data_IF_515902085123
#
_entry.id   IF_515902085123
#
_cell.length_a   1.000
_cell.length_b   1.000
_cell.length_c   1.000
_cell.angle_alpha   90.00
_cell.angle_beta   90.00
_cell.angle_gamma   90.00
#
_symmetry.space_group_name_H-M   'P 1'
#
loop_
_entity.id
_entity.type
_entity.pdbx_description
1 polymer ?
#
# COMPACT_ATOMS: atom_id res chain seq x y z
N UNK A 1 28.92 14.49 0.50
CA UNK A 1 27.55 13.79 0.08
C UNK A 1 27.55 12.68 0.60
N UNK A 2 27.14 12.40 1.61
CA UNK A 2 26.78 11.18 2.70
C UNK A 2 25.23 9.94 1.47
N UNK A 3 25.85 9.25 1.01
CA UNK A 3 24.77 8.14 0.34
C UNK A 3 23.89 7.47 1.34
N UNK A 4 22.96 7.88 1.52
CA UNK A 4 21.45 7.29 1.97
C UNK A 4 21.33 6.51 1.61
N UNK A 5 22.15 4.87 1.21
CA UNK A 5 21.47 4.04 1.13
C UNK A 5 20.01 3.78 2.08
N UNK A 6 18.92 4.22 1.64
CA UNK A 6 17.72 4.57 2.75
C UNK A 6 17.04 3.06 3.12
N UNK A 7 17.55 2.64 3.91
CA UNK A 7 16.96 1.60 4.67
C UNK A 7 15.42 2.32 5.14
N UNK A 8 14.35 1.38 4.44
CA UNK A 8 13.06 2.23 4.83
C UNK A 8 12.58 1.87 6.07
N UNK A 9 12.89 3.16 6.24
CA UNK A 9 12.73 3.71 7.88
C UNK A 9 11.24 3.55 8.07
N UNK A 10 10.60 3.34 9.36
CA UNK A 10 9.45 3.05 9.74
C UNK A 10 8.30 4.46 9.72
N UNK A 11 9.04 5.52 10.08
CA UNK A 11 8.13 6.98 9.52
C UNK A 11 8.44 7.00 8.15
N UNK A 12 9.14 6.20 7.09
CA UNK A 12 8.56 6.43 5.62
C UNK A 12 8.00 5.25 5.30
N UNK A 13 7.65 4.43 5.92
CA UNK A 13 6.75 3.19 5.69
C UNK A 13 5.19 3.92 6.32
N UNK A 14 5.20 4.58 7.29
CA UNK A 14 3.77 5.11 7.71
C UNK A 14 3.16 5.80 6.76
N UNK A 15 4.20 6.93 6.21
CA UNK A 15 3.81 7.51 5.26
C UNK A 15 3.29 7.35 4.09
N UNK A 16 4.18 6.20 3.52
CA UNK A 16 3.47 5.53 2.51
C UNK A 16 2.22 4.72 2.58
N UNK A 17 2.31 4.33 3.54
CA UNK A 17 0.83 3.03 4.26
C UNK A 17 0.02 4.40 4.48
N UNK A 18 0.24 5.74 4.54
CA UNK A 18 -0.87 6.41 4.77
C UNK A 18 -1.37 6.86 3.36
N UNK A 19 -0.83 6.90 2.10
CA UNK A 19 -0.81 7.82 1.20
C UNK A 19 -1.45 6.52 0.98
N UNK A 20 -1.47 5.29 0.91
CA UNK A 20 -2.23 4.23 0.39
C UNK A 20 -3.50 4.06 0.90
N UNK A 21 -3.55 4.53 2.32
CA UNK A 21 -4.71 4.47 2.62
C UNK A 21 -5.87 5.65 2.08
N UNK A 22 -5.05 6.81 1.84
CA UNK A 22 -5.65 7.88 1.47
C UNK A 22 -6.46 8.28 -0.04
N UNK A 23 -5.42 7.18 -0.91
CA UNK A 23 -6.08 7.04 -2.41
C UNK A 23 -7.44 5.90 -2.07
N UNK A 24 -7.12 4.55 -1.40
CA UNK A 24 -8.18 4.28 -0.89
C UNK A 24 -9.61 4.87 -0.47
N UNK A 25 -9.51 5.91 0.44
CA UNK A 25 -10.37 6.77 0.85
C UNK A 25 -11.17 7.42 -0.16
N UNK A 26 -10.29 7.73 -1.33
CA UNK A 26 -10.98 8.22 -2.50
C UNK A 26 -11.69 7.60 -3.62
N UNK A 27 -11.56 6.54 -3.70
CA UNK A 27 -12.39 5.22 -4.14
C UNK A 27 -10.88 4.85 -5.37
N UNK A 28 -10.21 5.54 -5.38
CA UNK A 28 -8.76 5.45 -6.29
C UNK A 28 -8.28 4.38 -5.71
N UNK A 29 -9.11 3.09 -5.83
CA UNK A 29 -8.90 1.76 -5.53
C UNK A 29 -7.48 0.74 -6.49
N UNK A 30 -7.23 1.14 -7.13
CA UNK A 30 -6.35 0.44 -8.48
C UNK A 30 -5.37 1.28 -7.74
N UNK A 31 -5.14 2.55 -7.49
CA UNK A 31 -3.49 3.47 -6.79
C UNK A 31 -3.26 2.84 -5.74
N UNK A 32 -4.50 2.86 -4.82
CA UNK A 32 -3.89 2.23 -3.39
C UNK A 32 -3.65 0.29 -3.96
N UNK A 33 -3.99 -0.17 -4.31
CA UNK A 33 -3.24 -1.44 -4.78
C UNK A 33 -2.03 -1.01 -4.55
N UNK A 34 -1.64 -0.51 -6.30
CA UNK A 34 -0.59 -0.52 -6.74
C UNK A 34 0.52 0.62 -5.75
N UNK A 35 0.01 1.32 -4.88
CA UNK A 35 0.63 1.66 -3.45
C UNK A 35 1.36 0.51 -2.89
N UNK A 36 0.43 0.03 -2.35
CA UNK A 36 0.55 -0.64 -1.18
C UNK A 36 1.74 -1.99 -1.76
N UNK A 37 1.34 -2.51 -2.69
CA UNK A 37 2.06 -3.65 -3.69
C UNK A 37 3.92 -2.84 -3.54
N UNK A 38 4.12 -1.70 -4.22
CA UNK A 38 5.24 -1.05 -3.97
C UNK A 38 5.39 -0.62 -3.11
N UNK A 39 4.93 -0.56 -1.59
CA UNK A 39 5.40 -1.07 -0.49
C UNK A 39 5.81 -1.94 0.30
N UNK A 40 4.84 -3.15 -0.01
CA UNK A 40 5.34 -4.89 0.24
C UNK A 40 6.68 -5.04 -0.05
N UNK A 41 6.80 -4.75 -1.51
CA UNK A 41 8.04 -5.00 -2.22
C UNK A 41 9.07 -4.86 -1.63
N UNK A 42 9.49 -3.16 -1.57
CA UNK A 42 10.67 -2.47 -0.73
C UNK A 42 11.04 -3.09 0.54
N UNK A 43 9.71 -2.95 1.41
CA UNK A 43 9.95 -3.73 2.56
C UNK A 43 10.75 -4.93 2.40
N UNK A 44 9.92 -6.07 1.59
CA UNK A 44 10.44 -7.36 1.46
C UNK A 44 12.30 -6.91 0.84
N UNK A 45 12.71 -6.30 0.29
CA UNK A 45 13.56 -5.73 -0.05
C UNK A 45 14.72 -5.31 0.80
N UNK A 46 14.40 -4.83 1.52
CA UNK A 46 15.42 -3.85 2.49
C UNK A 46 15.21 -5.21 4.08
N UNK A 47 13.83 -5.31 4.53
CA UNK A 47 14.26 -6.17 6.10
C UNK A 47 13.16 -7.70 5.44
N UNK A 48 12.97 -7.91 4.78
CA UNK A 48 12.89 -9.36 4.14
C UNK A 48 11.46 -10.18 4.09
N UNK A 49 11.29 -10.60 3.48
CA UNK A 49 9.88 -11.60 2.87
C UNK A 49 8.89 -11.56 4.06
N UNK A 50 9.26 -11.51 5.51
CA UNK A 50 7.81 -12.33 6.31
C UNK A 50 8.02 -11.20 7.17
N UNK A 51 8.45 -9.77 6.99
CA UNK A 51 8.44 -8.83 7.66
C UNK A 51 7.19 -8.40 7.98
N UNK A 52 6.53 -8.18 9.23
CA UNK A 52 5.16 -8.04 9.92
C UNK A 52 4.68 -6.35 8.70
N UNK A 53 5.82 -5.41 8.29
CA UNK A 53 4.92 -4.06 7.48
C UNK A 53 5.06 -4.68 6.11
N UNK A 54 5.66 -5.72 6.16
CA UNK A 54 5.52 -6.11 4.45
C UNK A 54 4.10 -6.73 4.26
N UNK A 55 3.61 -7.60 5.06
CA UNK A 55 2.91 -8.28 5.28
C UNK A 55 1.26 -7.02 5.46
N UNK A 56 0.99 -6.86 6.36
CA UNK A 56 0.31 -5.55 6.37
C UNK A 56 -0.08 -4.59 5.17
N UNK A 57 0.95 -4.30 4.13
CA UNK A 57 0.97 -3.77 2.99
C UNK A 57 0.32 -4.79 2.10
N UNK A 58 0.56 -5.75 2.10
CA UNK A 58 -0.08 -6.40 1.05
C UNK A 58 -1.44 -7.04 1.01
N UNK A 59 -1.68 -7.00 2.73
CA UNK A 59 -2.85 -7.32 3.27
C UNK A 59 -3.46 -5.96 2.87
N UNK A 60 -3.21 -4.54 2.86
CA UNK A 60 -3.88 -3.08 2.01
C UNK A 60 -4.04 -3.46 0.34
N UNK A 61 -3.17 -4.35 0.03
CA UNK A 61 -3.44 -4.55 -1.51
C UNK A 61 -4.43 -5.63 -1.88
N UNK A 62 -5.07 -6.71 -1.20
CA UNK A 62 -5.86 -7.53 -1.00
C UNK A 62 -7.16 -6.41 -0.62
N UNK A 63 -7.39 -5.68 0.54
CA UNK A 63 -8.37 -5.09 0.38
C UNK A 63 -8.89 -4.06 -0.70
N UNK A 64 -7.72 -3.52 -1.06
CA UNK A 64 -8.20 -1.85 -1.80
C UNK A 64 -8.72 -3.13 -3.59
N UNK A 65 -8.36 -3.97 -3.52
CA UNK A 65 -8.87 -4.61 -5.10
C UNK A 65 -10.09 -5.27 -4.85
N UNK A 66 -10.67 -6.08 -3.80
CA UNK A 66 -12.20 -5.96 -2.57
C UNK A 66 -13.56 -5.14 -2.97
N UNK A 67 -12.68 -3.73 -2.79
CA UNK A 67 -13.10 -2.21 -2.77
C UNK A 67 -13.50 -2.20 -3.82
N UNK A 68 -12.71 -2.08 -4.60
CA UNK A 68 -12.45 -1.94 -5.67
C UNK A 68 -13.63 -2.95 -7.05
N UNK A 69 -13.80 -3.60 -6.75
CA UNK A 69 -14.72 -5.01 -6.88
C UNK A 69 -16.20 -5.07 -6.61
N UNK A 70 -16.12 -4.49 -5.21
CA UNK A 70 -17.71 -4.00 -4.30
C UNK A 70 -17.90 -3.11 -5.31
N UNK A 71 -17.28 -1.70 -5.26
CA UNK A 71 -17.97 -0.97 -5.95
C UNK A 71 -17.99 -0.57 -7.56
N UNK A 72 -17.47 -1.52 -7.72
CA UNK A 72 -17.93 -2.24 -9.86
C UNK A 72 -19.28 -2.13 -9.56
N UNK A 73 -19.76 -3.19 -8.50
CA UNK A 73 -21.17 -4.74 -8.57
C UNK A 73 -22.12 -3.20 -7.84
N UNK A 74 -21.72 -2.22 -7.38
CA UNK A 74 -22.92 -0.92 -7.21
C UNK A 74 -23.05 0.62 -7.60
N UNK A 75 -23.14 -0.15 -9.30
CA UNK A 75 -23.39 1.26 -9.88
C UNK A 75 -24.67 2.36 -9.41
N UNK A 76 -25.31 2.04 -8.27
CA UNK A 76 -26.04 3.22 -8.15
C UNK A 76 -25.85 4.05 -7.45
N UNK A 77 -24.95 4.10 -7.01
CA UNK A 77 -24.35 5.74 -6.13
C UNK A 77 -23.87 6.82 -7.66
N UNK A 78 -24.50 7.20 -8.15
CA UNK A 78 -23.87 8.29 -9.35
C UNK A 78 -24.46 9.60 -9.33
#
# INVERSE_FOLDING_TARGET
>A
MGDQDQDLSDAEVELRMANAAQAEEQGRFRDAARLYDQLGKDIQTHHGRFDARALDAFEGVARAIRKGAEGAKDPTAG
#
